data_IF_810014059348
#
_entry.id   IF_810014059348
#
_cell.length_a   1.000
_cell.length_b   1.000
_cell.length_c   1.000
_cell.angle_alpha   90.00
_cell.angle_beta   90.00
_cell.angle_gamma   90.00
#
_symmetry.space_group_name_H-M   'P 1'
#
loop_
_entity.id
_entity.type
_entity.pdbx_description
1 polymer ?
#
# COMPACT_ATOMS: atom_id res chain seq x y z
N UNK A 1 19.13 27.20 14.90
CA UNK A 1 18.42 27.93 13.47
C UNK A 1 18.07 26.46 12.69
N UNK A 2 17.07 25.90 12.31
CA UNK A 2 16.47 25.30 11.22
C UNK A 2 16.90 25.93 10.48
N UNK A 3 16.69 25.52 9.04
CA UNK A 3 16.51 26.27 8.15
C UNK A 3 15.09 25.81 7.66
N UNK A 4 13.63 26.50 7.76
CA UNK A 4 12.70 25.75 7.19
C UNK A 4 12.16 26.59 6.03
N UNK A 5 12.81 26.71 5.06
CA UNK A 5 12.92 27.23 3.60
C UNK A 5 12.74 25.96 2.88
N UNK A 6 12.52 24.40 3.57
CA UNK A 6 12.51 23.14 2.61
C UNK A 6 11.13 23.41 2.00
N UNK A 7 11.12 24.03 0.83
CA UNK A 7 10.33 23.49 -0.54
C UNK A 7 10.00 22.44 -0.75
N UNK A 8 8.77 21.97 -0.36
CA UNK A 8 8.44 20.34 -0.57
C UNK A 8 7.61 20.22 -2.09
N UNK A 9 7.86 19.35 -2.57
CA UNK A 9 7.04 19.44 -4.29
C UNK A 9 5.99 18.03 -3.49
N UNK A 10 4.93 18.59 -4.57
CA UNK A 10 3.17 18.16 -4.20
C UNK A 10 3.42 16.59 -4.98
N UNK A 11 3.38 15.55 -4.28
CA UNK A 11 3.08 14.18 -4.81
C UNK A 11 2.07 14.28 -5.93
N UNK A 12 1.02 14.83 -6.29
CA UNK A 12 -0.08 15.04 -6.86
C UNK A 12 -0.24 15.92 -8.40
N UNK A 13 0.37 17.21 -7.95
CA UNK A 13 0.70 18.42 -8.70
C UNK A 13 1.84 18.77 -9.37
N UNK A 14 2.73 17.98 -8.43
CA UNK A 14 4.18 18.56 -8.46
C UNK A 14 4.87 19.81 -8.91
N UNK A 15 3.66 20.19 -7.94
CA UNK A 15 4.66 22.27 -7.89
C UNK A 15 4.96 22.43 -6.70
N UNK A 16 6.33 22.96 -6.25
CA UNK A 16 7.02 23.39 -5.27
C UNK A 16 6.32 23.95 -4.21
N UNK A 17 6.14 23.34 -2.82
CA UNK A 17 5.53 24.29 -2.05
C UNK A 17 6.31 24.63 -0.92
N UNK A 18 6.06 25.67 -0.01
CA UNK A 18 6.58 25.77 1.45
C UNK A 18 4.91 25.08 2.28
N UNK A 19 5.56 24.18 3.04
CA UNK A 19 4.80 23.27 4.42
C UNK A 19 5.17 24.26 4.96
N UNK A 20 3.26 23.83 5.50
CA UNK A 20 3.17 24.69 7.08
C UNK A 20 3.45 23.38 8.12
N UNK A 21 4.19 23.42 8.58
CA UNK A 21 4.20 22.06 9.59
C UNK A 21 4.34 20.66 9.03
N UNK A 22 3.70 19.93 9.78
CA UNK A 22 4.01 18.27 8.90
C UNK A 22 2.77 18.41 7.41
N UNK A 23 2.56 19.05 6.59
CA UNK A 23 1.61 19.57 5.20
C UNK A 23 2.51 18.74 4.43
N UNK A 24 2.20 17.53 3.21
CA UNK A 24 2.53 16.82 2.43
C UNK A 24 1.77 17.48 1.12
N UNK A 25 0.55 17.97 0.94
CA UNK A 25 0.35 18.23 -0.31
C UNK A 25 0.05 19.85 0.10
N UNK A 26 -0.05 20.34 -1.50
CA UNK A 26 0.27 22.28 -1.51
C UNK A 26 -1.08 22.54 -0.85
N UNK A 27 -2.39 21.90 -0.86
CA UNK A 27 -4.26 21.85 -0.57
C UNK A 27 -4.56 20.78 -0.46
N UNK A 28 -5.62 21.38 0.25
CA UNK A 28 -7.05 20.02 0.42
C UNK A 28 -7.26 19.75 -0.98
N UNK A 29 -7.40 20.01 -1.52
CA UNK A 29 -7.99 19.62 -3.07
C UNK A 29 -7.02 18.74 -3.64
N UNK A 30 -5.29 18.59 -3.23
CA UNK A 30 -4.46 17.77 -3.84
C UNK A 30 -4.47 16.38 -3.41
N UNK A 31 -4.41 16.94 -1.43
CA UNK A 31 -4.85 15.76 -0.23
C UNK A 31 -5.89 14.79 -1.01
N UNK A 32 -7.21 15.35 -0.87
CA UNK A 32 -8.37 15.03 -1.24
C UNK A 32 -8.22 13.81 -2.88
N UNK A 33 -7.19 14.57 -3.47
CA UNK A 33 -7.46 13.67 -4.90
C UNK A 33 -5.82 12.56 -4.75
N UNK A 34 -4.97 12.74 -3.51
CA UNK A 34 -4.24 11.61 -3.40
C UNK A 34 -4.82 10.67 -3.00
N UNK A 35 -6.10 10.78 -1.94
CA UNK A 35 -6.95 9.49 -0.92
C UNK A 35 -7.49 8.95 -1.76
N UNK A 36 -8.64 9.41 -2.96
CA UNK A 36 -9.31 9.44 -3.81
C UNK A 36 -7.99 8.20 -4.74
N UNK A 37 -6.98 8.47 -5.22
CA UNK A 37 -6.29 7.75 -6.02
C UNK A 37 -5.98 6.39 -5.29
N UNK A 38 -5.76 6.36 -4.09
CA UNK A 38 -4.84 5.27 -3.11
C UNK A 38 -6.58 4.55 -2.72
N UNK A 39 -7.34 5.14 -3.06
CA UNK A 39 -8.88 4.20 -2.51
C UNK A 39 -9.01 3.25 -4.03
N UNK A 40 -8.75 4.01 -4.80
CA UNK A 40 -9.50 3.34 -6.67
C UNK A 40 -8.54 2.45 -7.00
N UNK A 41 -7.21 2.52 -6.37
CA UNK A 41 -5.95 1.19 -6.59
C UNK A 41 -6.68 0.46 -6.48
N UNK A 42 -6.99 -0.83 -7.26
CA UNK A 42 -7.16 -1.71 -6.82
C UNK A 42 -5.87 -2.46 -5.81
N UNK A 43 -6.23 -2.59 -4.68
CA UNK A 43 -5.54 -3.46 -4.03
C UNK A 43 -5.63 -4.96 -4.27
N UNK A 44 -4.44 -5.62 -4.97
CA UNK A 44 -3.70 -6.72 -5.39
C UNK A 44 -3.81 -7.74 -4.03
N UNK A 45 -4.80 -8.78 -3.95
CA UNK A 45 -5.10 -9.62 -2.98
C UNK A 45 -3.78 -10.47 -2.34
N UNK A 46 -3.39 -9.79 -1.37
CA UNK A 46 -2.04 -9.88 -1.10
C UNK A 46 -2.40 -11.74 -0.67
N UNK A 47 -2.38 -13.00 -1.68
CA UNK A 47 -2.17 -14.09 -1.28
C UNK A 47 -1.52 -14.50 -0.09
N UNK A 48 -1.96 -14.43 0.85
CA UNK A 48 -1.29 -15.20 2.15
C UNK A 48 -0.88 -16.33 2.19
N UNK A 49 0.35 -16.93 2.32
CA UNK A 49 1.00 -17.70 2.25
C UNK A 49 0.78 -19.27 0.53
N UNK A 50 0.86 -18.34 -0.41
CA UNK A 50 1.21 -18.98 -1.49
C UNK A 50 2.56 -20.09 -1.47
N UNK A 51 3.35 -19.74 -0.65
CA UNK A 51 4.48 -20.65 -0.76
C UNK A 51 4.80 -21.79 0.25
N UNK A 52 3.49 -21.55 1.05
CA UNK A 52 3.47 -22.44 2.13
C UNK A 52 2.96 -23.57 2.20
N UNK A 53 3.81 -25.29 1.85
CA UNK A 53 3.36 -26.67 2.21
C UNK A 53 2.61 -26.93 3.08
N UNK A 54 1.36 -27.20 2.91
CA UNK A 54 0.06 -28.14 3.80
C UNK A 54 0.43 -29.35 3.30
N UNK A 55 0.59 -30.53 4.65
CA UNK A 55 0.61 -31.77 4.36
C UNK A 55 -0.67 -32.34 4.53
N UNK A 56 -1.63 -32.98 4.23
CA UNK A 56 -2.78 -34.00 4.70
C UNK A 56 -2.09 -35.25 5.86
N UNK A 57 -2.48 -35.42 7.21
CA UNK A 57 -2.02 -36.22 8.02
C UNK A 57 -3.31 -37.15 7.60
N UNK A 58 -4.08 -37.47 7.10
CA UNK A 58 -4.98 -38.52 6.48
C UNK A 58 -4.53 -39.06 4.94
N UNK A 59 -4.14 -38.48 4.06
CA UNK A 59 -3.59 -39.36 2.48
C UNK A 59 -1.79 -38.92 2.59
N UNK A 60 -1.38 -38.09 3.91
CA UNK A 60 -0.09 -37.89 3.13
C UNK A 60 0.53 -36.90 1.97
N UNK A 61 -0.77 -36.47 1.24
CA UNK A 61 -0.65 -35.21 0.56
C UNK A 61 -0.03 -34.27 0.68
N UNK A 62 1.02 -33.70 -0.24
CA UNK A 62 1.31 -32.06 -0.31
C UNK A 62 0.74 -31.33 -1.06
N UNK A 63 0.24 -30.10 -0.78
CA UNK A 63 -0.31 -28.86 -1.02
C UNK A 63 0.65 -27.72 -0.66
N UNK A 64 0.21 -26.88 -2.25
CA UNK A 64 1.07 -25.85 -2.24
C UNK A 64 0.34 -24.86 -1.98
N UNK A 65 0.46 -23.92 -0.90
CA UNK A 65 -0.44 -22.66 -1.06
C UNK A 65 -1.97 -23.25 -0.92
N UNK A 66 -2.57 -24.33 -0.69
CA UNK A 66 -3.53 -24.91 -0.25
C UNK A 66 -3.71 -25.67 1.06
N UNK A 67 -4.94 -25.08 2.03
CA UNK A 67 -4.78 -25.96 3.31
C UNK A 67 -6.40 -26.74 3.35
N UNK A 68 -6.38 -27.40 2.44
CA UNK A 68 -7.63 -28.43 2.55
C UNK A 68 -7.41 -29.20 1.73
N UNK A 69 -8.17 -30.38 1.89
CA UNK A 69 -8.33 -31.84 1.22
C UNK A 69 -9.11 -31.32 0.29
N UNK A 70 -9.22 -32.02 -1.00
CA UNK A 70 -9.99 -31.93 -1.62
C UNK A 70 -10.74 -33.48 -1.79
N UNK A 71 -10.03 -34.02 -1.04
CA UNK A 71 -9.99 -36.25 -1.14
C UNK A 71 -11.15 -36.25 0.31
#
# INVERSE_FOLDING_TARGET
>A
MRDDTATITCPVCHVAFKPDGRQRHCSTRCRQRAWRQRRAAPVEPLVTRADTVYQCPSCDTRYLGIQRCED
#
